data_IF_000934330953
#
_entry.id   IF_000934330953
#
_cell.length_a   1.000
_cell.length_b   1.000
_cell.length_c   1.000
_cell.angle_alpha   90.00
_cell.angle_beta   90.00
_cell.angle_gamma   90.00
#
_symmetry.space_group_name_H-M   'P 1'
#
loop_
_entity.id
_entity.type
_entity.pdbx_description
1 polymer ?
#
# COMPACT_ATOMS: atom_id res chain seq x y z
N UNK A 1 -34.71 28.83 -11.06
CA UNK A 1 -33.25 27.52 -10.92
C UNK A 1 -32.48 27.76 -9.99
N UNK A 2 -32.76 26.61 -9.71
CA UNK A 2 -31.88 26.02 -7.98
C UNK A 2 -31.77 24.44 -8.41
N UNK A 3 -31.14 23.72 -8.80
CA UNK A 3 -30.74 22.13 -8.13
C UNK A 3 -30.47 22.41 -6.58
N UNK A 4 -31.13 22.73 -5.75
CA UNK A 4 -30.84 22.13 -4.48
C UNK A 4 -29.79 21.11 -4.15
N UNK A 5 -28.78 21.48 -4.81
CA UNK A 5 -27.58 19.79 -4.11
C UNK A 5 -26.09 20.50 -3.92
N UNK A 6 -25.67 20.49 -3.45
CA UNK A 6 -24.07 20.62 -2.31
C UNK A 6 -23.72 19.95 -2.08
N UNK A 7 -22.04 19.22 -2.45
CA UNK A 7 -21.08 18.80 -2.16
C UNK A 7 -19.97 19.09 -1.44
N UNK A 8 -19.52 18.12 -0.48
CA UNK A 8 -18.27 18.30 -0.41
C UNK A 8 -16.99 18.56 -1.18
N UNK A 9 -16.06 19.03 -1.20
CA UNK A 9 -15.03 18.86 -2.31
C UNK A 9 -13.78 18.07 -1.90
N UNK A 10 -13.76 17.17 -2.92
CA UNK A 10 -12.79 16.02 -2.06
C UNK A 10 -11.22 16.81 -2.04
N UNK A 11 -10.85 18.26 -2.84
CA UNK A 11 -9.43 18.16 -2.66
C UNK A 11 -9.19 19.49 -1.58
N UNK A 12 -10.18 20.06 -1.13
CA UNK A 12 -10.13 21.33 0.07
C UNK A 12 -11.59 21.45 1.40
N UNK A 13 -12.40 20.30 1.11
CA UNK A 13 -13.43 20.13 1.85
C UNK A 13 -14.59 21.24 1.96
N UNK A 14 -14.10 22.38 0.81
CA UNK A 14 -15.48 23.54 0.84
C UNK A 14 -16.76 22.61 0.38
N UNK A 15 -17.80 23.52 0.56
CA UNK A 15 -19.38 23.42 0.23
C UNK A 15 -19.36 23.49 -1.40
N UNK A 16 -19.55 22.76 -2.06
CA UNK A 16 -19.50 23.28 -3.35
C UNK A 16 -21.32 22.88 -4.03
N UNK A 17 -21.38 24.17 -4.68
CA UNK A 17 -23.15 23.44 -5.39
C UNK A 17 -23.21 22.89 -6.51
N UNK A 18 -24.07 21.90 -6.34
CA UNK A 18 -24.53 20.93 -7.68
C UNK A 18 -24.07 21.73 -9.04
N UNK A 19 -23.31 21.29 -9.87
CA UNK A 19 -22.97 22.00 -11.12
C UNK A 19 -22.24 23.00 -11.54
N UNK A 20 -21.39 23.51 -10.58
CA UNK A 20 -20.36 24.27 -10.30
C UNK A 20 -19.58 24.00 -11.36
N UNK A 21 -18.69 24.40 -12.45
CA UNK A 21 -17.50 23.47 -13.13
C UNK A 21 -16.21 23.26 -12.03
N UNK A 22 -15.52 24.33 -11.47
CA UNK A 22 -14.81 23.98 -10.79
C UNK A 22 -15.06 24.48 -9.33
N UNK A 23 -14.28 24.10 -8.32
CA UNK A 23 -14.22 24.76 -6.84
C UNK A 23 -13.99 26.37 -6.89
N UNK A 24 -14.90 26.89 -6.30
CA UNK A 24 -14.61 27.96 -6.31
C UNK A 24 -13.24 28.38 -5.33
N UNK A 25 -12.99 27.86 -3.95
CA UNK A 25 -12.00 27.67 -3.30
C UNK A 25 -10.72 27.04 -3.83
N UNK A 26 -10.77 26.18 -4.01
CA UNK A 26 -9.39 25.73 -4.39
C UNK A 26 -8.82 25.53 -5.71
N UNK A 27 -10.21 25.62 -6.80
CA UNK A 27 -9.85 25.86 -8.35
C UNK A 27 -9.76 24.20 -8.72
N UNK A 28 -10.14 22.94 -7.47
CA UNK A 28 -10.06 21.86 -8.57
C UNK A 28 -11.50 21.36 -9.09
N UNK A 29 -11.02 20.48 -10.12
CA UNK A 29 -12.90 19.92 -11.17
C UNK A 29 -12.25 18.85 -11.56
N UNK A 30 -13.49 18.12 -12.43
CA UNK A 30 -12.91 16.78 -12.83
C UNK A 30 -12.03 16.22 -13.01
N UNK A 31 -11.07 17.17 -13.11
CA UNK A 31 -9.57 16.64 -13.79
C UNK A 31 -8.48 16.61 -13.03
N UNK A 32 -8.73 16.92 -12.21
CA UNK A 32 -7.84 17.50 -10.89
C UNK A 32 -8.26 17.13 -9.47
N UNK A 33 -9.19 16.64 -9.03
CA UNK A 33 -9.06 16.25 -7.72
C UNK A 33 -10.70 15.73 -7.68
N UNK A 34 -12.19 16.06 -8.26
CA UNK A 34 -13.40 15.76 -8.15
C UNK A 34 -13.56 13.88 -8.78
N UNK A 35 -13.24 13.72 -9.88
CA UNK A 35 -13.51 12.33 -10.34
C UNK A 35 -12.15 11.47 -9.44
N UNK A 36 -13.17 10.19 -9.40
CA UNK A 36 -12.79 8.76 -9.04
C UNK A 36 -11.44 8.52 -9.53
N UNK A 37 -11.27 8.72 -10.26
CA UNK A 37 -9.60 8.45 -10.99
C UNK A 37 -8.61 9.59 -10.42
N UNK A 38 -8.67 10.58 -10.05
CA UNK A 38 -8.23 11.85 -9.39
C UNK A 38 -7.15 11.45 -8.14
N UNK A 39 -8.65 10.74 -7.32
CA UNK A 39 -7.84 10.30 -5.78
C UNK A 39 -6.48 10.50 -5.16
N UNK A 40 -5.80 9.38 -6.50
CA UNK A 40 -4.52 9.33 -6.40
C UNK A 40 -3.26 10.05 -6.90
N UNK A 41 -4.18 11.03 -8.01
CA UNK A 41 -3.16 12.42 -8.62
C UNK A 41 -2.34 12.93 -7.27
N UNK A 42 -2.65 13.36 -6.45
CA UNK A 42 -1.71 14.16 -5.30
C UNK A 42 -0.90 13.75 -4.74
N UNK A 43 -0.64 11.49 -4.81
CA UNK A 43 0.40 10.92 -4.27
C UNK A 43 1.23 10.59 -5.88
N UNK A 44 2.49 10.93 -5.55
CA UNK A 44 3.43 10.62 -6.70
C UNK A 44 3.69 8.74 -6.82
N UNK A 45 2.02 8.12 -6.80
CA UNK A 45 2.20 6.80 -6.24
C UNK A 45 1.56 6.06 -7.56
N UNK A 46 1.79 6.43 -9.00
CA UNK A 46 1.63 6.10 -10.26
C UNK A 46 1.47 4.41 -9.72
N UNK A 47 0.25 4.12 -9.99
CA UNK A 47 -0.37 2.96 -10.62
C UNK A 47 0.42 1.61 -9.40
N UNK A 48 -0.96 1.18 -8.47
CA UNK A 48 -0.59 0.24 -7.33
C UNK A 48 0.46 -0.86 -7.83
N UNK A 49 1.07 -1.33 -8.64
CA UNK A 49 1.27 -2.63 -9.55
C UNK A 49 2.88 -2.74 -10.00
N UNK A 50 3.89 -1.61 -9.18
CA UNK A 50 5.04 -2.01 -9.02
C UNK A 50 6.17 -1.21 -8.09
N UNK A 51 5.67 -0.93 -7.07
CA UNK A 51 7.10 -0.46 -6.28
C UNK A 51 8.14 -1.76 -6.30
N UNK A 52 9.26 -1.42 -7.19
CA UNK A 52 9.98 -2.62 -7.74
C UNK A 52 10.76 -1.99 -6.19
N UNK A 53 11.37 -3.29 -5.09
CA UNK A 53 11.69 -3.19 -3.56
C UNK A 53 13.40 -3.36 -4.47
N UNK A 54 13.63 -3.95 -5.28
CA UNK A 54 14.94 -4.28 -5.73
C UNK A 54 15.82 -3.28 -6.38
N UNK A 55 14.95 -2.69 -7.41
CA UNK A 55 15.75 -1.23 -8.05
C UNK A 55 15.94 -0.07 -6.96
N UNK A 56 15.26 0.44 -5.85
CA UNK A 56 15.70 1.08 -4.76
C UNK A 56 16.40 0.54 -4.07
N UNK A 57 16.66 -0.71 -3.59
CA UNK A 57 17.87 -0.85 -2.97
C UNK A 57 19.34 -0.85 -3.59
N UNK A 58 18.82 -0.97 -4.79
CA UNK A 58 20.32 -0.91 -5.56
C UNK A 58 20.60 0.75 -5.41
N UNK A 59 19.57 1.74 -6.02
CA UNK A 59 19.61 2.90 -5.92
C UNK A 59 19.87 3.65 -4.61
N UNK A 60 20.00 2.84 -3.36
CA UNK A 60 20.25 3.41 -2.08
C UNK A 60 21.15 2.74 -1.71
N UNK A 61 22.26 1.69 -2.25
CA UNK A 61 23.65 1.15 -2.05
C UNK A 61 23.10 0.53 -1.28
N UNK A 62 21.94 -0.17 -0.87
CA UNK A 62 21.18 -0.90 0.32
C UNK A 62 21.24 -2.58 -0.24
N UNK A 63 21.26 -3.42 0.65
CA UNK A 63 21.70 -4.90 0.31
C UNK A 63 20.76 -5.74 1.11
N UNK A 64 19.76 -6.56 0.09
CA UNK A 64 18.73 -7.30 0.78
C UNK A 64 19.56 -7.94 2.09
N UNK A 65 18.14 -8.54 2.81
CA UNK A 65 18.73 -9.49 4.09
C UNK A 65 19.02 -10.69 3.76
N UNK A 66 20.22 -11.17 4.04
CA UNK A 66 20.81 -12.59 3.39
C UNK A 66 20.23 -13.29 4.62
N UNK A 67 20.00 -14.64 4.92
CA UNK A 67 19.63 -15.16 5.60
C UNK A 67 20.39 -15.88 6.27
N UNK A 68 21.01 -14.98 8.02
CA UNK A 68 22.19 -15.72 7.95
C UNK A 68 22.64 -16.36 8.61
N UNK A 69 23.44 -17.14 8.63
CA UNK A 69 24.39 -18.63 8.93
C UNK A 69 23.73 -19.17 10.55
N UNK A 70 23.91 -18.03 10.94
CA UNK A 70 22.75 -18.47 12.05
C UNK A 70 21.27 -18.74 12.10
N UNK A 71 20.60 -18.03 11.25
CA UNK A 71 19.08 -18.19 11.04
C UNK A 71 18.87 -19.69 10.19
N UNK A 72 19.96 -20.12 9.32
CA UNK A 72 19.78 -21.22 8.86
C UNK A 72 20.22 -22.65 9.56
N UNK A 73 21.17 -22.37 10.41
CA UNK A 73 21.49 -23.31 11.81
C UNK A 73 19.87 -23.54 12.71
N UNK A 74 19.26 -22.41 12.73
CA UNK A 74 18.51 -22.39 14.14
C UNK A 74 16.60 -23.06 13.07
N UNK A 75 16.84 -22.64 11.76
CA UNK A 75 15.72 -23.60 11.24
C UNK A 75 15.87 -25.06 11.12
N UNK A 76 17.40 -25.50 10.51
CA UNK A 76 17.76 -27.17 10.81
C UNK A 76 17.42 -27.53 12.05
N UNK A 77 18.08 -26.93 13.33
CA UNK A 77 17.87 -27.65 14.46
C UNK A 77 16.19 -27.42 14.77
N UNK A 78 15.43 -26.36 14.42
CA UNK A 78 13.80 -26.46 14.81
C UNK A 78 13.12 -27.90 14.09
N UNK A 79 13.76 -27.57 12.76
CA UNK A 79 13.22 -29.06 11.87
C UNK A 79 13.68 -30.31 12.25
N UNK A 80 14.62 -30.71 12.99
CA UNK A 80 15.11 -31.91 13.28
C UNK A 80 14.23 -32.00 14.84
N UNK A 81 14.29 -31.22 15.62
CA UNK A 81 13.21 -31.34 16.98
C UNK A 81 11.74 -31.68 16.83
N UNK A 82 11.42 -30.84 15.62
CA UNK A 82 9.82 -31.35 15.45
C UNK A 82 9.76 -32.54 14.96
N UNK A 83 10.75 -33.37 14.13
CA UNK A 83 11.18 -34.40 13.70
C UNK A 83 11.14 -35.25 14.54
N UNK A 84 12.19 -35.57 15.52
CA UNK A 84 12.46 -36.19 16.46
C UNK A 84 10.67 -36.34 17.40
N UNK A 85 10.28 -35.35 17.72
CA UNK A 85 8.88 -34.86 18.27
C UNK A 85 7.79 -36.19 17.65
N UNK A 86 7.40 -35.73 16.51
CA UNK A 86 6.89 -36.28 15.49
C UNK A 86 7.33 -38.44 15.73
N UNK A 87 8.08 -38.58 15.62
CA UNK A 87 8.50 -39.43 16.00
C UNK A 87 8.38 -40.49 17.58
N UNK A 88 9.00 -39.69 18.13
CA UNK A 88 8.65 -40.14 19.46
C UNK A 88 6.71 -40.36 20.42
N UNK A 89 6.10 -39.50 19.27
CA UNK A 89 4.82 -39.22 19.49
C UNK A 89 4.08 -40.54 18.35
N UNK A 90 5.00 -40.76 17.47
CA UNK A 90 3.94 -42.32 16.49
C UNK A 90 5.02 -43.26 17.31
N UNK A 91 5.91 -43.49 17.84
CA UNK A 91 6.68 -44.91 18.70
C UNK A 91 5.70 -44.63 19.85
N UNK A 92 5.21 -43.66 20.68
CA UNK A 92 4.46 -43.69 21.85
C UNK A 92 2.90 -44.02 21.55
N UNK A 93 2.70 -44.51 20.04
CA UNK A 93 1.28 -44.68 20.12
C UNK A 93 0.91 -46.01 19.79
#
# INVERSE_FOLDING_TARGET
MARRGSFSCPACGEQVPAGARSCPECGSDEKTGWSEGTVYDATDISDEKSFDYDRFLEKEGLTKPSRSRGQRIWLVVTAVVILALVLLLALSR
#
